data_IF_586287804421
#
_entry.id   IF_586287804421
#
_cell.length_a   1.000
_cell.length_b   1.000
_cell.length_c   1.000
_cell.angle_alpha   90.00
_cell.angle_beta   90.00
_cell.angle_gamma   90.00
#
_symmetry.space_group_name_H-M   'P 1'
#
loop_
_entity.id
_entity.type
_entity.pdbx_description
1 polymer ?
#
# COMPACT_ATOMS: atom_id res chain seq x y z
N UNK A 1 11.50 7.64 -22.48
CA UNK A 1 13.16 7.85 -23.11
C UNK A 1 13.83 7.96 -21.00
N UNK A 2 14.29 6.47 -21.02
CA UNK A 2 15.15 6.31 -20.34
C UNK A 2 16.75 6.62 -20.05
N UNK A 3 16.86 7.68 -19.10
CA UNK A 3 18.21 8.04 -19.08
C UNK A 3 19.01 7.18 -17.98
N UNK A 4 19.87 6.56 -19.02
CA UNK A 4 20.77 5.69 -18.28
C UNK A 4 21.45 6.39 -17.55
N UNK A 5 21.48 6.54 -16.54
CA UNK A 5 22.96 7.45 -15.53
C UNK A 5 23.36 5.73 -15.27
N UNK A 6 24.81 6.09 -15.24
CA UNK A 6 25.96 5.37 -14.71
C UNK A 6 26.02 6.04 -13.39
N UNK A 7 26.05 4.83 -12.30
CA UNK A 7 25.94 5.47 -11.37
C UNK A 7 27.04 4.64 -10.75
N UNK A 8 28.13 5.10 -10.02
CA UNK A 8 29.14 4.47 -9.49
C UNK A 8 28.92 4.05 -8.02
N UNK A 9 28.41 2.82 -7.93
CA UNK A 9 28.26 2.10 -6.81
C UNK A 9 29.60 1.60 -5.74
N UNK A 10 29.48 1.32 -4.81
CA UNK A 10 30.68 0.99 -3.44
C UNK A 10 30.34 0.37 -2.90
N UNK A 11 30.43 -0.85 -2.69
CA UNK A 11 29.88 -1.89 -2.01
C UNK A 11 30.82 -2.34 -0.99
N UNK A 12 30.84 -2.42 -0.09
CA UNK A 12 31.38 -2.91 1.24
C UNK A 12 31.42 -3.75 1.57
N UNK A 13 31.85 -4.65 1.69
CA UNK A 13 31.92 -6.19 1.97
C UNK A 13 31.66 -6.62 3.12
N UNK A 14 30.28 -7.04 3.76
CA UNK A 14 30.23 -7.26 5.08
C UNK A 14 29.35 -6.28 5.69
N UNK A 15 28.95 -5.19 5.16
CA UNK A 15 28.48 -3.95 6.01
C UNK A 15 27.24 -3.84 4.98
N UNK A 16 26.13 -3.99 5.47
CA UNK A 16 24.65 -3.64 4.97
C UNK A 16 24.75 -1.79 4.74
N UNK A 17 24.42 -1.00 3.65
CA UNK A 17 24.68 0.61 3.62
C UNK A 17 23.50 0.43 3.76
N UNK A 18 22.51 1.54 4.33
CA UNK A 18 21.14 2.19 4.06
C UNK A 18 21.06 3.78 3.86
N UNK A 19 21.07 4.12 2.69
CA UNK A 19 21.04 5.50 2.12
C UNK A 19 19.30 5.94 2.88
N UNK A 20 19.72 7.49 3.91
CA UNK A 20 18.71 7.81 4.35
C UNK A 20 17.88 8.15 3.65
N UNK A 21 17.83 8.69 2.54
CA UNK A 21 17.34 9.23 1.31
C UNK A 21 15.97 8.40 0.92
N UNK A 22 16.68 7.22 0.63
CA UNK A 22 16.08 5.72 0.00
C UNK A 22 15.07 5.19 1.34
N UNK A 23 15.16 5.10 2.44
CA UNK A 23 14.52 4.53 3.47
C UNK A 23 13.18 5.60 3.01
N UNK A 24 13.65 6.88 3.70
CA UNK A 24 12.27 7.86 3.46
C UNK A 24 11.62 7.75 2.38
N UNK A 25 12.18 7.94 0.85
CA UNK A 25 11.01 7.49 -0.33
C UNK A 25 10.55 6.23 -0.28
N UNK A 26 10.90 5.16 0.16
CA UNK A 26 10.36 3.64 0.01
C UNK A 26 9.58 3.98 1.54
N UNK A 27 9.50 4.57 2.59
CA UNK A 27 8.90 4.28 3.43
C UNK A 27 7.73 5.31 4.09
N UNK A 28 7.84 6.65 3.42
CA UNK A 28 7.08 7.50 3.15
C UNK A 28 5.76 7.72 2.22
N UNK A 29 4.24 7.92 2.34
CA UNK A 29 3.48 7.65 1.18
C UNK A 29 3.01 9.09 0.75
N UNK A 30 3.22 10.20 1.66
CA UNK A 30 2.90 11.45 0.60
C UNK A 30 4.67 11.94 0.10
N UNK A 31 4.18 12.22 -1.55
CA UNK A 31 5.13 12.83 -2.30
C UNK A 31 5.45 14.46 -2.06
N UNK A 32 6.90 14.25 -1.86
CA UNK A 32 7.42 16.06 -1.53
C UNK A 32 7.82 16.43 -2.64
N UNK A 33 8.15 17.49 -2.84
CA UNK A 33 8.41 18.66 -3.78
C UNK A 33 9.82 18.40 -4.13
N UNK A 34 10.55 18.24 -2.69
CA UNK A 34 12.37 18.02 -3.18
C UNK A 34 12.36 16.92 -1.81
N UNK A 35 13.74 15.78 -2.33
CA UNK A 35 14.34 15.10 -1.43
C UNK A 35 15.26 15.30 -0.40
N UNK A 36 15.63 16.72 -0.98
CA UNK A 36 16.96 17.47 -0.42
C UNK A 36 16.73 17.22 1.46
N UNK A 37 18.16 16.92 1.55
CA UNK A 37 18.19 16.33 2.90
C UNK A 37 17.76 18.15 3.83
N UNK A 38 17.86 19.06 3.28
CA UNK A 38 17.13 20.87 3.97
C UNK A 38 16.24 20.67 3.53
N UNK A 39 15.06 20.63 2.23
CA UNK A 39 14.11 20.59 2.31
C UNK A 39 12.91 19.61 3.24
N UNK A 40 13.48 18.36 3.62
CA UNK A 40 13.04 17.24 4.13
C UNK A 40 13.27 17.77 5.72
N UNK A 41 14.50 17.94 6.06
CA UNK A 41 14.63 18.59 7.57
C UNK A 41 13.51 20.07 7.95
N UNK A 42 13.37 20.76 7.18
CA UNK A 42 12.32 22.17 7.10
C UNK A 42 11.19 21.53 7.32
N UNK A 43 10.47 20.26 6.77
CA UNK A 43 9.19 20.17 6.71
C UNK A 43 9.06 18.75 7.54
N UNK A 44 10.18 18.02 8.51
CA UNK A 44 9.90 17.46 8.98
C UNK A 44 10.45 17.73 10.61
N UNK A 45 11.01 17.98 10.44
CA UNK A 45 11.97 19.03 12.14
C UNK A 45 11.87 20.53 12.34
N UNK A 46 11.49 21.31 11.22
CA UNK A 46 11.71 22.81 11.35
C UNK A 46 12.80 23.26 11.17
N UNK A 47 13.77 22.92 10.54
CA UNK A 47 15.22 23.19 10.49
C UNK A 47 16.00 22.15 9.44
N UNK A 48 16.95 23.38 9.14
CA UNK A 48 17.24 23.26 8.16
C UNK A 48 18.91 23.20 8.16
N UNK A 49 19.72 23.17 6.49
CA UNK A 49 21.34 22.83 7.02
C UNK A 49 21.81 24.25 6.86
N UNK A 50 23.21 23.83 7.57
CA UNK A 50 23.85 25.46 7.18
C UNK A 50 24.09 25.73 5.39
N UNK A 51 24.63 27.09 5.72
CA UNK A 51 24.57 27.25 5.00
C UNK A 51 25.77 27.14 4.01
N UNK A 52 25.81 26.72 2.69
CA UNK A 52 27.66 26.49 2.02
C UNK A 52 27.78 28.31 1.34
N UNK A 53 28.86 28.84 1.97
CA UNK A 53 29.24 30.20 0.84
C UNK A 53 30.19 29.75 -0.09
N UNK A 54 30.40 28.92 -0.33
CA UNK A 54 31.34 28.54 -1.45
C UNK A 54 30.20 28.08 -2.74
N UNK A 55 31.24 28.08 -3.97
CA UNK A 55 30.29 27.42 -5.07
C UNK A 55 30.61 25.92 -5.00
N UNK A 56 32.09 25.61 -4.72
CA UNK A 56 32.57 24.37 -4.52
C UNK A 56 32.76 23.95 -2.98
N UNK A 57 32.41 22.72 -2.45
CA UNK A 57 32.96 21.82 -1.81
C UNK A 57 34.74 22.13 -1.46
N UNK A 58 35.18 21.77 -2.89
CA UNK A 58 36.71 21.64 -2.58
C UNK A 58 37.03 23.36 -2.06
N UNK A 59 36.39 24.26 -2.32
CA UNK A 59 36.61 26.00 -1.95
C UNK A 59 36.09 25.90 -0.46
N UNK A 60 35.26 25.17 -0.05
CA UNK A 60 34.85 25.44 1.04
C UNK A 60 35.79 24.77 2.59
N UNK A 61 36.14 23.72 1.80
CA UNK A 61 37.62 22.67 2.75
C UNK A 61 38.53 23.23 2.90
N UNK A 62 38.73 24.27 1.88
CA UNK A 62 40.17 24.93 2.05
C UNK A 62 39.90 25.74 2.20
N UNK A 63 39.28 26.77 2.08
CA UNK A 63 39.17 28.09 2.85
C UNK A 63 38.59 28.49 4.13
N UNK A 64 37.93 27.62 4.59
CA UNK A 64 37.24 27.90 5.69
C UNK A 64 36.85 26.46 6.47
N UNK A 65 38.22 25.39 6.70
CA UNK A 65 37.75 24.25 6.93
C UNK A 65 37.41 23.59 8.41
N UNK A 66 37.04 24.84 9.32
CA UNK A 66 36.42 24.53 10.83
C UNK A 66 34.71 24.92 10.20
N UNK A 67 34.39 25.57 9.37
CA UNK A 67 32.48 26.00 9.06
C UNK A 67 32.80 24.48 8.45
N UNK A 68 33.69 23.95 7.11
CA UNK A 68 33.19 22.81 6.65
C UNK A 68 32.44 21.53 7.33
N UNK A 69 33.54 21.86 8.69
CA UNK A 69 33.22 20.38 9.67
C UNK A 69 31.69 20.88 10.51
N UNK A 70 31.72 22.05 10.55
CA UNK A 70 30.69 22.17 11.32
C UNK A 70 29.43 21.79 10.38
N UNK A 71 28.81 22.54 9.19
CA UNK A 71 28.32 22.15 8.26
C UNK A 71 28.25 20.73 8.51
N UNK A 72 28.77 20.06 8.10
CA UNK A 72 29.02 18.09 8.14
C UNK A 72 27.94 17.64 9.19
N UNK A 73 28.96 18.10 10.50
CA UNK A 73 28.40 17.37 12.00
C UNK A 73 26.57 18.08 11.68
N UNK A 74 25.76 19.56 10.97
CA UNK A 74 24.92 19.79 11.19
C UNK A 74 24.07 18.43 10.28
N UNK A 75 24.40 18.06 8.75
CA UNK A 75 23.72 17.53 8.30
C UNK A 75 23.76 16.03 8.87
N UNK A 76 24.78 15.27 9.80
CA UNK A 76 24.31 14.34 10.66
C UNK A 76 23.71 14.25 11.37
N UNK A 77 23.62 15.10 12.51
CA UNK A 77 22.79 15.86 13.14
C UNK A 77 21.47 15.74 12.51
N UNK A 78 20.72 16.17 11.44
CA UNK A 78 19.47 16.39 10.94
C UNK A 78 19.06 14.91 10.52
N UNK A 79 19.70 14.08 9.94
CA UNK A 79 19.41 12.58 9.53
C UNK A 79 19.73 11.93 10.87
N UNK A 80 19.86 12.34 12.12
CA UNK A 80 19.91 11.47 13.38
C UNK A 80 18.70 11.79 14.17
N UNK A 81 18.39 13.23 13.76
CA UNK A 81 16.51 13.96 14.56
C UNK A 81 15.44 13.17 13.44
N UNK A 82 15.87 12.97 12.26
CA UNK A 82 14.75 12.46 11.06
C UNK A 82 14.66 10.97 11.73
N UNK A 83 15.65 10.44 12.16
CA UNK A 83 15.34 8.74 12.08
C UNK A 83 14.66 8.52 13.97
N UNK A 84 15.26 9.71 14.80
CA UNK A 84 14.61 9.82 15.97
C UNK A 84 12.74 9.97 16.05
N UNK A 85 12.52 10.76 14.96
CA UNK A 85 11.20 11.93 14.51
C UNK A 85 10.51 10.27 13.87
N UNK A 86 10.81 9.42 12.67
CA UNK A 86 10.81 8.28 11.84
C UNK A 86 10.79 7.48 11.82
N UNK A 87 11.70 6.60 12.73
CA UNK A 87 11.52 5.60 13.20
C UNK A 87 12.03 4.77 12.19
N UNK A 88 12.29 4.94 10.51
CA UNK A 88 12.34 4.56 9.36
C UNK A 88 13.59 3.22 9.38
N UNK A 89 14.55 3.48 10.17
CA UNK A 89 15.37 2.37 10.07
C UNK A 89 14.97 1.30 10.84
N UNK A 90 14.45 1.30 12.04
CA UNK A 90 13.68 0.38 12.87
C UNK A 90 12.68 -0.52 11.83
N UNK A 91 11.63 0.55 10.88
CA UNK A 91 10.80 -0.17 10.46
C UNK A 91 11.24 -1.28 9.18
N UNK A 92 12.51 -0.67 8.84
CA UNK A 92 13.19 -1.31 7.56
C UNK A 92 13.50 -2.68 8.21
N UNK A 93 14.63 -2.68 9.65
CA UNK A 93 14.79 -3.58 10.34
C UNK A 93 13.99 -4.68 10.64
N UNK A 94 12.60 -4.26 10.85
CA UNK A 94 11.54 -5.22 10.96
C UNK A 94 11.12 -5.93 9.96
N UNK A 95 10.88 -5.07 8.33
CA UNK A 95 10.54 -5.92 7.48
C UNK A 95 11.43 -7.18 6.92
N UNK A 96 13.09 -6.58 7.49
CA UNK A 96 13.92 -7.65 7.24
C UNK A 96 14.25 -8.33 7.48
N UNK A 97 13.64 -8.61 9.19
CA UNK A 97 13.81 -9.65 9.89
C UNK A 97 12.64 -10.38 9.61
N UNK A 98 11.25 -10.07 9.31
CA UNK A 98 9.96 -10.90 8.88
C UNK A 98 9.95 -11.33 7.76
N UNK A 99 10.28 -10.91 6.71
CA UNK A 99 11.01 -11.54 5.62
C UNK A 99 12.35 -12.18 5.34
N UNK A 100 12.77 -12.37 5.86
CA UNK A 100 13.93 -12.99 6.22
C UNK A 100 15.28 -12.74 5.18
N UNK A 101 14.77 -11.34 4.76
CA UNK A 101 15.81 -11.07 3.90
C UNK A 101 16.94 -10.10 4.13
N UNK A 102 18.37 -9.75 3.58
CA UNK A 102 19.19 -8.89 4.06
C UNK A 102 18.45 -7.67 4.14
N UNK A 103 18.96 -6.65 4.61
CA UNK A 103 18.64 -4.94 4.95
C UNK A 103 18.28 -4.60 3.35
N UNK A 104 19.75 -4.45 2.77
CA UNK A 104 18.98 -3.93 1.10
C UNK A 104 18.09 -4.72 0.40
N UNK A 105 17.87 -6.08 0.52
CA UNK A 105 16.75 -6.94 -0.10
C UNK A 105 15.27 -6.48 0.06
N UNK A 106 15.03 -5.51 1.37
CA UNK A 106 13.77 -5.00 1.58
C UNK A 106 13.30 -3.92 0.52
N UNK A 107 14.32 -3.33 0.10
CA UNK A 107 14.17 -2.21 -1.18
C UNK A 107 13.69 -2.65 -2.17
N UNK A 108 13.17 -4.31 -2.69
CA UNK A 108 12.46 -5.00 -3.65
C UNK A 108 11.53 -6.04 -3.08
N UNK A 109 10.42 -6.04 -3.60
CA UNK A 109 8.58 -6.23 -3.43
C UNK A 109 9.26 -8.09 -3.78
N UNK A 110 10.02 -8.02 -4.84
CA UNK A 110 10.25 -9.28 -5.86
C UNK A 110 10.49 -10.21 -4.48
N UNK A 111 12.00 -9.57 -4.28
CA UNK A 111 12.81 -10.47 -3.18
C UNK A 111 12.40 -10.55 -2.16
N UNK A 112 12.25 -9.80 -1.50
CA UNK A 112 11.14 -10.25 -0.22
C UNK A 112 9.69 -10.68 -0.47
N UNK A 113 8.79 -10.89 -1.40
CA UNK A 113 8.05 -11.99 -1.25
C UNK A 113 8.67 -13.44 -1.68
N UNK A 114 9.61 -13.62 -2.65
CA UNK A 114 9.92 -14.57 -3.09
C UNK A 114 10.53 -15.72 -1.39
N UNK A 115 11.27 -14.72 -0.55
CA UNK A 115 11.77 -14.61 0.44
C UNK A 115 10.22 -15.68 1.72
N UNK A 116 9.35 -14.61 1.70
CA UNK A 116 8.31 -15.53 2.56
C UNK A 116 8.01 -16.22 2.20
N UNK A 117 7.92 -16.63 0.77
CA UNK A 117 6.95 -17.65 0.27
C UNK A 117 8.08 -19.04 0.73
N UNK A 118 9.10 -18.99 -0.02
CA UNK A 118 10.43 -19.81 0.60
C UNK A 118 10.40 -20.21 2.16
N UNK A 119 10.13 -19.05 2.92
CA UNK A 119 10.50 -19.72 4.29
C UNK A 119 9.01 -20.42 4.89
N UNK A 120 7.81 -19.77 4.14
CA UNK A 120 6.84 -20.60 4.74
C UNK A 120 6.60 -21.97 3.82
N UNK A 121 6.72 -21.76 2.55
CA UNK A 121 6.55 -23.38 2.13
C UNK A 121 7.72 -24.58 2.72
N UNK A 122 8.77 -23.94 2.96
CA UNK A 122 10.24 -25.20 3.53
C UNK A 122 9.48 -25.27 4.79
N UNK A 123 8.93 -25.00 5.53
CA UNK A 123 7.69 -25.35 6.82
C UNK A 123 7.05 -26.36 7.02
N UNK A 124 6.53 -26.33 5.23
CA UNK A 124 5.50 -27.61 4.94
C UNK A 124 6.31 -28.34 4.24
N UNK A 125 7.78 -28.44 4.15
CA UNK A 125 8.15 -29.39 3.50
C UNK A 125 7.87 -29.34 1.91
N UNK A 126 7.75 -28.49 1.55
CA UNK A 126 7.30 -28.37 0.04
C UNK A 126 8.37 -27.45 -0.83
N UNK A 127 8.82 -27.73 -1.86
CA UNK A 127 9.78 -27.30 -2.64
C UNK A 127 9.93 -26.25 -3.38
N UNK A 128 10.04 -24.81 -3.31
CA UNK A 128 9.65 -24.26 -4.33
C UNK A 128 9.97 -24.39 -6.04
N UNK A 129 9.40 -23.60 -6.96
CA UNK A 129 9.73 -23.75 -8.35
C UNK A 129 11.02 -23.19 -8.86
N UNK A 130 11.73 -23.85 -9.99
CA UNK A 130 12.77 -22.94 -10.61
C UNK A 130 12.23 -21.74 -10.88
N UNK A 131 13.37 -20.32 -11.35
CA UNK A 131 12.87 -19.34 -11.50
C UNK A 131 12.55 -19.46 -13.07
N UNK A 132 11.73 -19.24 -13.36
CA UNK A 132 11.51 -18.99 -15.16
C UNK A 132 11.60 -17.96 -16.01
N UNK A 133 12.88 -17.79 -17.24
CA UNK A 133 12.56 -16.83 -17.85
C UNK A 133 11.56 -16.51 -18.59
N UNK A 134 11.16 -14.99 -17.92
CA UNK A 134 9.77 -14.88 -18.55
C UNK A 134 10.02 -13.23 -19.19
N UNK A 135 9.74 -13.07 -20.58
CA UNK A 135 9.43 -11.89 -21.13
C UNK A 135 8.44 -11.30 -21.52
N UNK A 136 8.01 -9.55 -20.86
CA UNK A 136 7.14 -9.35 -20.38
C UNK A 136 6.77 -8.71 -21.99
N UNK A 137 5.53 -9.85 -22.30
CA UNK A 137 4.82 -9.84 -23.69
C UNK A 137 3.55 -9.48 -23.82
N UNK A 138 2.94 -8.74 -22.40
CA UNK A 138 1.51 -8.65 -22.37
C UNK A 138 1.53 -7.46 -20.97
N UNK A 139 1.04 -6.33 -21.67
CA UNK A 139 -0.11 -5.24 -21.13
C UNK A 139 -1.08 -6.01 -20.31
N UNK A 140 -1.99 -5.50 -18.82
CA UNK A 140 -3.08 -5.42 -18.62
C UNK A 140 -3.63 -4.09 -18.16
N UNK A 141 -4.92 -4.32 -18.14
CA UNK A 141 -5.74 -2.90 -17.17
C UNK A 141 -5.17 -3.27 -15.81
N UNK A 142 -4.67 -1.91 -14.91
CA UNK A 142 -4.80 -1.63 -14.07
C UNK A 142 -6.18 -1.78 -13.32
N UNK A 143 -6.24 -0.39 -12.20
CA UNK A 143 -7.19 -0.05 -11.48
C UNK A 143 -8.58 0.40 -12.26
N UNK A 144 -9.96 0.75 -11.50
CA UNK A 144 -11.13 1.45 -11.77
C UNK A 144 -10.78 2.94 -11.37
N UNK A 145 -10.77 4.18 -12.41
CA UNK A 145 -10.66 5.38 -11.62
C UNK A 145 -11.96 5.98 -12.02
N UNK A 146 -12.72 6.32 -11.34
CA UNK A 146 -14.04 7.09 -12.20
C UNK A 146 -13.54 8.56 -12.42
N UNK A 147 -14.06 9.13 -13.64
CA UNK A 147 -14.05 10.41 -13.71
C UNK A 147 -14.88 11.22 -13.08
N UNK A 148 -13.66 12.03 -12.15
CA UNK A 148 -15.00 13.26 -11.09
C UNK A 148 -16.01 13.92 -12.50
N UNK A 149 -16.73 14.07 -11.28
CA UNK A 149 -17.90 14.96 -11.72
C UNK A 149 -17.70 16.11 -11.14
N UNK A 150 -17.45 17.18 -12.43
CA UNK A 150 -16.93 18.31 -12.10
C UNK A 150 -18.23 19.41 -11.72
N UNK A 151 -17.53 20.13 -10.19
CA UNK A 151 -18.22 20.93 -9.70
C UNK A 151 -17.73 21.34 -8.64
N UNK A 152 -18.40 21.84 -7.89
CA UNK A 152 -18.78 22.45 -5.95
C UNK A 152 -19.61 21.24 -5.50
N UNK A 153 -19.06 20.66 -4.24
CA UNK A 153 -20.03 19.75 -4.27
C UNK A 153 -19.79 19.59 -2.44
N UNK A 154 -20.99 19.81 -1.83
CA UNK A 154 -21.65 19.57 -0.52
C UNK A 154 -21.11 18.72 0.21
N UNK A 155 -20.55 18.65 1.83
CA UNK A 155 -20.55 17.51 2.48
C UNK A 155 -20.12 16.22 1.71
N UNK A 156 -18.98 16.00 1.64
CA UNK A 156 -18.29 14.50 0.94
C UNK A 156 -17.57 13.72 1.77
N UNK A 157 -18.02 12.94 1.59
CA UNK A 157 -17.64 11.52 2.69
C UNK A 157 -17.03 10.75 1.93
N UNK A 158 -16.11 10.15 2.21
CA UNK A 158 -14.53 9.72 1.62
C UNK A 158 -14.66 7.92 2.46
N UNK A 159 -14.80 7.23 1.56
CA UNK A 159 -14.78 5.55 2.33
C UNK A 159 -13.88 4.99 1.35
N UNK A 160 -12.86 4.15 1.85
CA UNK A 160 -11.88 3.40 1.91
C UNK A 160 -11.51 1.83 2.13
N UNK A 161 -11.91 0.74 0.97
CA UNK A 161 -11.45 -0.52 1.19
C UNK A 161 -10.29 -1.19 2.10
N UNK A 162 -10.24 -1.00 3.07
CA UNK A 162 -9.01 -1.59 3.59
C UNK A 162 -8.33 -2.75 3.22
N UNK A 163 -7.10 -2.34 2.53
CA UNK A 163 -6.61 -3.59 1.83
C UNK A 163 -7.15 -4.60 1.04
N UNK A 164 -7.79 -3.62 -0.06
CA UNK A 164 -8.52 -4.59 -1.08
C UNK A 164 -7.93 -5.60 -1.35
N UNK A 165 -6.58 -5.16 -2.57
CA UNK A 165 -6.31 -6.63 -3.29
C UNK A 165 -5.98 -7.96 -2.20
N UNK A 166 -5.43 -7.59 -0.99
CA UNK A 166 -5.00 -8.42 -0.37
C UNK A 166 -6.88 -9.77 -0.12
N UNK A 167 -7.55 -9.02 -0.01
CA UNK A 167 -8.84 -9.36 0.15
C UNK A 167 -9.61 -10.08 -0.60
N UNK A 168 -9.26 -9.41 -1.94
CA UNK A 168 -9.37 -10.32 -3.42
C UNK A 168 -8.76 -11.57 -3.43
N UNK A 169 -7.44 -11.70 -3.32
CA UNK A 169 -6.86 -12.99 -3.21
C UNK A 169 -7.27 -13.87 -2.56
N UNK A 170 -7.76 -13.52 -1.10
CA UNK A 170 -8.18 -14.61 -0.63
C UNK A 170 -9.57 -15.12 -0.74
N UNK A 171 -10.49 -14.41 -1.27
CA UNK A 171 -11.88 -14.27 -1.73
C UNK A 171 -12.27 -15.09 -2.92
N UNK A 172 -11.47 -15.11 -3.92
CA UNK A 172 -11.57 -15.57 -4.71
C UNK A 172 -10.42 -16.91 -4.86
N UNK A 173 -9.55 -17.11 -3.94
CA UNK A 173 -8.69 -17.79 -3.89
C UNK A 173 -7.28 -17.92 -4.75
N UNK A 174 -6.79 -16.57 -5.47
CA UNK A 174 -5.44 -16.68 -5.79
C UNK A 174 -4.33 -17.14 -5.78
N UNK A 175 -3.97 -17.99 -6.35
CA UNK A 175 -2.96 -18.38 -5.87
C UNK A 175 -1.94 -19.68 -7.18
N UNK A 176 -0.51 -19.21 -7.54
CA UNK A 176 -0.28 -20.41 -8.60
C UNK A 176 -0.67 -21.68 -8.54
N UNK A 177 -0.78 -22.34 -7.32
CA UNK A 177 -1.55 -24.40 -7.50
C UNK A 177 -2.93 -24.28 -6.87
N UNK A 178 -3.55 -23.02 -6.92
CA UNK A 178 -5.27 -23.17 -7.46
C UNK A 178 -6.35 -22.75 -8.66
N UNK A 179 -4.98 -21.98 -9.31
CA UNK A 179 -5.69 -22.35 -10.93
C UNK A 179 -5.82 -22.94 -11.50
N UNK A 180 -7.17 -23.11 -12.06
CA UNK A 180 -7.28 -24.31 -12.79
C UNK A 180 -7.83 -24.39 -14.15
N UNK A 181 -8.21 -23.15 -14.33
CA UNK A 181 -8.63 -22.50 -15.86
C UNK A 181 -8.33 -21.55 -16.10
N UNK A 182 -8.82 -21.21 -17.58
CA UNK A 182 -8.57 -19.61 -17.98
C UNK A 182 -9.45 -19.53 -19.09
N UNK A 183 -10.85 -18.69 -18.79
CA UNK A 183 -11.47 -18.46 -20.52
C UNK A 183 -12.01 -16.79 -20.19
N UNK A 184 -10.90 -16.33 -20.87
CA UNK A 184 -11.33 -14.96 -20.72
C UNK A 184 -13.09 -14.27 -21.62
N UNK A 185 -13.03 -15.32 -22.63
CA UNK A 185 -14.37 -15.19 -23.43
C UNK A 185 -16.04 -15.32 -22.78
N UNK A 186 -16.01 -15.87 -21.75
CA UNK A 186 -16.84 -16.14 -20.93
C UNK A 186 -17.38 -15.09 -19.90
N UNK A 187 -16.36 -14.31 -19.40
CA UNK A 187 -16.77 -13.65 -18.26
C UNK A 187 -16.25 -12.25 -18.88
N UNK A 188 -16.76 -11.21 -18.17
CA UNK A 188 -16.11 -10.01 -18.44
C UNK A 188 -16.40 -8.98 -16.62
N UNK A 189 -15.61 -7.62 -16.55
CA UNK A 189 -16.31 -7.07 -15.70
C UNK A 189 -18.08 -6.75 -15.20
N UNK A 190 -17.94 -6.03 -16.39
CA UNK A 190 -19.42 -5.38 -17.25
C UNK A 190 -20.30 -6.57 -16.95
N UNK A 191 -20.42 -7.95 -17.64
CA UNK A 191 -21.00 -9.16 -17.36
C UNK A 191 -21.82 -9.39 -16.09
N UNK A 192 -20.37 -9.56 -15.07
CA UNK A 192 -20.61 -10.07 -13.90
C UNK A 192 -21.41 -8.89 -13.22
N UNK A 193 -20.81 -7.62 -13.46
CA UNK A 193 -21.69 -6.66 -12.79
C UNK A 193 -22.83 -6.30 -12.86
N UNK A 194 -23.75 -6.66 -14.01
CA UNK A 194 -24.84 -6.32 -14.91
C UNK A 194 -25.86 -8.20 -14.65
N UNK A 195 -24.87 -9.35 -14.05
CA UNK A 195 -25.13 -10.31 -13.41
C UNK A 195 -25.86 -11.07 -14.68
N UNK A 196 -25.26 -10.92 -15.99
CA UNK A 196 -25.43 -11.93 -17.26
C UNK A 196 -24.78 -13.13 -17.02
N UNK A 197 -23.91 -13.20 -16.71
CA UNK A 197 -23.43 -14.63 -16.65
C UNK A 197 -23.73 -15.83 -15.70
N UNK A 198 -24.45 -16.77 -16.71
CA UNK A 198 -24.97 -18.59 -15.21
C UNK A 198 -23.62 -18.77 -14.62
N UNK A 199 -23.34 -18.21 -13.25
CA UNK A 199 -22.08 -18.83 -12.40
C UNK A 199 -22.47 -20.30 -12.02
N UNK A 200 -23.81 -20.06 -12.02
CA UNK A 200 -24.35 -21.86 -11.28
C UNK A 200 -23.43 -22.96 -11.69
N UNK A 201 -22.97 -23.15 -12.79
CA UNK A 201 -22.13 -24.35 -13.57
C UNK A 201 -20.71 -24.28 -12.37
N UNK A 202 -20.37 -23.24 -12.09
CA UNK A 202 -18.86 -23.23 -11.67
C UNK A 202 -18.42 -23.91 -10.74
N UNK A 203 -19.16 -24.91 -10.06
CA UNK A 203 -19.25 -26.33 -9.11
C UNK A 203 -17.57 -26.28 -8.86
N UNK A 204 -17.40 -26.10 -7.07
CA UNK A 204 -16.06 -25.86 -6.91
C UNK A 204 -14.72 -24.85 -7.12
N UNK A 205 -15.35 -23.82 -7.68
CA UNK A 205 -14.37 -22.91 -8.27
C UNK A 205 -14.77 -21.53 -8.18
N UNK A 206 -13.73 -20.62 -7.92
CA UNK A 206 -14.22 -19.04 -7.93
C UNK A 206 -13.90 -18.77 -9.84
N UNK A 207 -14.54 -17.57 -10.27
CA UNK A 207 -13.96 -17.39 -11.19
C UNK A 207 -13.25 -15.80 -11.12
N UNK A 208 -12.34 -15.14 -11.65
CA UNK A 208 -12.46 -13.22 -11.85
C UNK A 208 -13.04 -12.99 -13.00
N UNK A 209 -12.95 -11.80 -12.73
CA UNK A 209 -13.62 -10.83 -14.27
C UNK A 209 -12.52 -11.06 -15.41
N UNK A 210 -11.79 -11.55 -15.89
CA UNK A 210 -10.56 -11.83 -16.81
C UNK A 210 -10.53 -13.03 -17.11
N UNK A 211 -11.72 -14.07 -16.40
CA UNK A 211 -11.45 -15.35 -16.84
C UNK A 211 -10.96 -16.68 -16.20
N UNK A 212 -10.16 -16.00 -15.04
CA UNK A 212 -8.96 -17.10 -14.54
C UNK A 212 -10.28 -17.78 -13.43
N UNK A 213 -9.72 -18.98 -13.61
CA UNK A 213 -10.57 -20.28 -12.39
C UNK A 213 -9.81 -20.87 -11.13
N UNK A 214 -10.19 -20.44 -10.96
CA UNK A 214 -9.41 -21.15 -9.16
C UNK A 214 -10.26 -22.30 -8.23
N UNK A 215 -9.45 -23.39 -7.90
CA UNK A 215 -10.15 -24.51 -6.77
C UNK A 215 -10.76 -23.79 -5.38
N UNK A 216 -11.38 -23.83 -4.81
CA UNK A 216 -12.11 -23.88 -3.64
C UNK A 216 -12.14 -25.07 -2.47
N UNK A 217 -11.79 -25.99 -2.99
CA UNK A 217 -11.55 -27.16 -1.74
C UNK A 217 -10.09 -27.23 -1.17
N UNK A 218 -9.32 -26.19 -1.51
CA UNK A 218 -8.07 -25.86 -0.77
C UNK A 218 -7.52 -25.11 -0.72
N UNK A 219 -7.04 -24.01 0.25
CA UNK A 219 -6.72 -22.75 0.75
C UNK A 219 -5.06 -22.85 -0.51
N UNK A 220 -5.05 -21.77 -0.82
CA UNK A 220 -3.94 -21.26 -1.81
C UNK A 220 -2.74 -20.53 -0.54
N UNK A 221 -1.60 -20.69 -1.16
CA UNK A 221 -0.58 -20.61 -0.21
C UNK A 221 -0.28 -18.79 -0.33
N UNK A 222 -0.83 -18.27 -1.56
CA UNK A 222 -1.14 -16.44 -1.17
C UNK A 222 -1.72 -16.08 -0.89
N UNK A 223 -3.45 -16.67 -0.61
CA UNK A 223 -4.42 -16.33 0.27
C UNK A 223 -4.46 -16.80 1.80
N UNK A 224 -3.92 -18.00 2.27
CA UNK A 224 -3.32 -18.00 3.39
C UNK A 224 -1.93 -17.31 4.18
N UNK A 225 -1.27 -17.11 3.33
CA UNK A 225 0.13 -15.92 3.84
C UNK A 225 -0.89 -14.44 3.88
N UNK A 226 -1.47 -14.07 2.82
CA UNK A 226 -2.33 -12.55 3.09
C UNK A 226 -3.42 -12.66 4.06
N UNK A 227 -3.94 -14.05 4.97
CA UNK A 227 -5.01 -14.07 5.73
C UNK A 227 -4.27 -13.84 7.24
N UNK A 228 -2.59 -14.40 7.38
CA UNK A 228 -2.14 -14.34 8.48
C UNK A 228 -1.24 -13.45 8.52
N UNK A 229 -1.45 -12.67 6.94
CA UNK A 229 -0.50 -11.09 7.63
C UNK A 229 -1.01 -10.04 7.77
N UNK A 230 -2.75 -10.41 7.40
CA UNK A 230 -4.34 -9.36 8.44
C UNK A 230 -3.77 -9.22 9.57
N UNK A 231 -4.61 -10.32 9.68
CA UNK A 231 -4.64 -11.75 11.50
C UNK A 231 -3.60 -10.89 11.97
N UNK A 232 -2.54 -10.40 11.87
CA UNK A 232 -1.23 -10.03 12.50
C UNK A 232 -1.01 -8.91 12.67
N UNK A 233 -1.39 -8.18 11.50
CA UNK A 233 -1.62 -6.59 11.66
C UNK A 233 -2.53 -5.84 12.46
N UNK A 234 -4.02 -6.55 12.48
CA UNK A 234 -5.16 -6.30 13.08
C UNK A 234 -4.79 -6.27 14.21
N UNK A 235 -3.97 -7.80 14.86
CA UNK A 235 -3.69 -7.74 16.47
C UNK A 235 -2.73 -6.55 17.26
N UNK A 236 -1.27 -6.63 16.15
CA UNK A 236 -0.85 -5.41 16.20
C UNK A 236 -0.89 -3.84 16.90
N UNK A 237 -2.18 -3.37 15.53
CA UNK A 237 -2.89 -2.13 15.14
C UNK A 237 -3.77 -1.85 16.73
N UNK A 238 -4.25 -3.15 16.99
CA UNK A 238 -4.73 -2.81 18.41
C UNK A 238 -4.24 -3.01 19.60
N UNK A 239 -3.04 -3.78 20.00
CA UNK A 239 -1.99 -3.67 21.02
C UNK A 239 -1.84 -2.11 20.90
N UNK A 240 -1.48 -1.28 19.75
CA UNK A 240 -0.79 -0.10 19.43
C UNK A 240 -1.82 1.25 19.91
N UNK A 241 -2.71 1.00 19.71
CA UNK A 241 -3.81 1.44 20.17
C UNK A 241 -4.00 1.70 21.60
N UNK A 242 -4.21 0.58 22.12
CA UNK A 242 -4.57 0.14 23.74
C UNK A 242 -3.06 1.16 24.32
N UNK A 243 -2.39 0.73 24.19
CA UNK A 243 -0.55 1.32 24.78
C UNK A 243 -0.93 2.52 24.46
N UNK A 244 -1.40 3.05 23.55
CA UNK A 244 -0.99 4.42 22.55
C UNK A 244 -2.13 5.40 24.12
N UNK A 245 -3.12 5.05 24.42
CA UNK A 245 -3.81 5.29 25.43
C UNK A 245 -3.54 5.52 26.65
N UNK A 246 -2.94 4.37 27.07
CA UNK A 246 -2.05 4.00 28.17
C UNK A 246 -0.79 5.24 28.72
N UNK A 247 -0.71 5.61 27.30
CA UNK A 247 0.41 6.57 27.76
C UNK A 247 -0.01 8.09 27.90
N UNK A 248 -0.75 8.13 26.78
CA UNK A 248 -1.88 9.54 27.14
C UNK A 248 -1.87 9.41 28.35
N UNK A 249 -2.54 8.53 29.05
CA UNK A 249 -3.33 8.21 30.65
C UNK A 249 -2.27 8.35 31.55
N UNK A 250 -0.95 7.92 31.42
CA UNK A 250 0.04 8.28 32.28
C UNK A 250 1.07 8.44 32.32
N UNK A 251 1.49 9.20 30.77
CA UNK A 251 2.60 9.77 30.60
C UNK A 251 4.25 8.98 30.84
N UNK A 252 4.08 7.30 30.38
CA UNK A 252 5.41 6.55 31.43
C UNK A 252 6.07 6.70 29.81
N UNK A 253 7.43 7.56 29.87
CA UNK A 253 8.25 7.23 28.77
C UNK A 253 8.25 5.65 28.45
N UNK A 254 8.42 4.79 29.35
CA UNK A 254 8.47 3.43 29.21
C UNK A 254 8.08 2.70 27.72
N UNK A 255 6.84 3.33 27.98
CA UNK A 255 5.61 2.68 27.13
C UNK A 255 5.66 3.03 25.39
N UNK A 256 7.15 4.29 25.51
CA UNK A 256 7.19 4.38 23.92
C UNK A 256 8.01 3.48 23.32
N UNK A 257 8.56 2.40 23.52
CA UNK A 257 9.50 1.43 22.84
C UNK A 257 8.43 0.48 22.82
N UNK A 258 7.49 0.03 23.65
CA UNK A 258 6.03 -0.41 22.83
C UNK A 258 5.04 -0.25 22.08
N UNK A 259 5.16 1.65 21.77
CA UNK A 259 4.35 2.32 20.71
C UNK A 259 5.14 1.80 19.09
N UNK A 260 6.77 2.14 19.68
CA UNK A 260 7.17 1.82 18.45
C UNK A 260 7.25 0.76 17.83
N UNK A 261 7.45 -0.25 18.85
CA UNK A 261 7.49 -1.90 18.38
C UNK A 261 6.28 -2.19 17.49
N UNK A 262 5.13 -1.76 18.52
CA UNK A 262 4.22 -2.66 17.61
C UNK A 262 3.24 -1.72 16.67
N UNK A 263 3.64 -0.33 16.63
CA UNK A 263 3.98 0.63 15.01
C UNK A 263 4.72 -0.07 14.11
N UNK A 264 5.50 -0.31 14.56
CA UNK A 264 6.67 -1.08 13.52
C UNK A 264 6.05 -2.09 12.77
N UNK A 265 6.01 -3.52 13.48
CA UNK A 265 4.98 -4.51 13.32
C UNK A 265 3.84 -4.22 12.67
N UNK A 266 3.07 -3.61 13.08
CA UNK A 266 2.24 -3.71 11.98
C UNK A 266 1.96 -2.67 10.91
N UNK A 267 3.21 -1.93 10.68
CA UNK A 267 3.00 -0.90 9.00
C UNK A 267 3.94 -1.94 8.57
N UNK A 268 5.00 -3.00 9.13
CA UNK A 268 6.15 -4.01 8.24
C UNK A 268 5.00 -4.87 7.42
N UNK A 269 3.65 -5.29 8.06
CA UNK A 269 2.44 -6.23 7.56
C UNK A 269 1.61 -5.44 6.51
N UNK A 270 0.92 -4.04 6.96
CA UNK A 270 0.72 -3.30 6.01
C UNK A 270 1.73 -3.05 4.67
N UNK A 271 2.96 -3.08 4.28
CA UNK A 271 3.48 -2.71 3.79
C UNK A 271 3.79 -4.13 3.21
N UNK A 272 4.15 -5.37 3.50
CA UNK A 272 3.92 -6.61 3.05
C UNK A 272 2.69 -7.03 2.00
N UNK A 273 1.39 -6.88 2.61
CA UNK A 273 0.25 -6.72 2.23
C UNK A 273 0.10 -6.32 1.04
N UNK A 274 0.29 -4.69 1.02
CA UNK A 274 0.10 -4.60 -0.15
C UNK A 274 1.02 -3.95 -1.55
N UNK A 275 2.62 -5.01 -0.81
CA UNK A 275 3.27 -5.44 -2.12
C UNK A 275 3.33 -6.72 -2.70
N UNK A 276 2.09 -7.11 -2.57
CA UNK A 276 2.11 -8.38 -2.67
C UNK A 276 1.38 -8.61 -4.37
N UNK A 277 0.84 -7.72 -4.80
CA UNK A 277 -0.10 -7.76 -5.63
C UNK A 277 1.28 -7.07 -7.15
N UNK A 278 1.79 -5.64 -6.53
CA UNK A 278 2.99 -5.58 -7.18
C UNK A 278 3.93 -6.30 -7.36
N UNK A 279 4.10 -7.41 -6.61
CA UNK A 279 5.00 -8.53 -6.62
C UNK A 279 4.81 -9.92 -7.61
N UNK A 280 2.94 -9.87 -7.52
CA UNK A 280 2.73 -10.90 -8.51
C UNK A 280 3.02 -10.40 -10.18
N UNK A 281 2.37 -9.42 -9.83
CA UNK A 281 2.55 -8.56 -11.35
C UNK A 281 4.04 -8.43 -12.18
N UNK A 282 4.93 -8.81 -11.36
CA UNK A 282 6.54 -8.80 -11.95
C UNK A 282 6.96 -9.57 -12.69
N UNK A 283 7.74 -9.40 -13.67
CA UNK A 283 8.09 -10.74 -14.76
C UNK A 283 9.05 -11.22 -13.58
N UNK A 284 10.11 -10.66 -13.20
CA UNK A 284 10.68 -11.22 -12.26
C UNK A 284 10.57 -12.02 -11.11
N UNK A 285 9.41 -12.45 -10.98
CA UNK A 285 9.04 -12.73 -9.46
C UNK A 285 8.60 -14.57 -10.26
N UNK A 286 9.39 -15.45 -9.26
CA UNK A 286 9.39 -16.79 -9.57
C UNK A 286 7.74 -17.30 -9.86
N UNK A 287 6.59 -16.54 -9.41
CA UNK A 287 5.33 -16.96 -9.30
C UNK A 287 4.70 -15.53 -10.62
N UNK A 288 5.43 -15.08 -11.13
CA UNK A 288 4.62 -14.64 -12.22
C UNK A 288 3.77 -15.13 -13.01
N UNK A 289 2.64 -14.77 -12.61
CA UNK A 289 1.44 -15.22 -13.91
C UNK A 289 0.48 -13.98 -14.35
N UNK A 290 0.58 -13.24 -15.03
CA UNK A 290 -0.04 -12.12 -15.77
C UNK A 290 -1.59 -12.40 -15.82
N UNK A 291 -2.23 -13.59 -15.84
CA UNK A 291 -3.29 -13.85 -15.81
C UNK A 291 -4.44 -13.59 -14.15
N UNK A 292 -3.14 -13.88 -12.99
CA UNK A 292 -3.55 -13.84 -11.96
C UNK A 292 -3.32 -12.04 -11.52
N UNK A 293 -2.53 -11.84 -11.79
CA UNK A 293 -2.30 -10.32 -11.57
C UNK A 293 -3.44 -9.40 -12.30
N UNK A 294 -3.98 -9.77 -13.25
CA UNK A 294 -5.04 -8.95 -14.13
C UNK A 294 -6.15 -9.69 -13.23
N UNK A 295 -6.21 -10.52 -12.80
CA UNK A 295 -8.10 -11.25 -12.11
C UNK A 295 -7.90 -10.55 -10.94
N UNK A 296 -7.09 -9.97 -10.44
CA UNK A 296 -6.57 -9.33 -8.91
C UNK A 296 -7.20 -7.28 -9.18
N UNK A 297 -7.12 -7.16 -10.53
CA UNK A 297 -7.04 -5.80 -11.01
C UNK A 297 -9.05 -5.59 -11.76
N UNK A 298 -8.97 -7.02 -12.06
CA UNK A 298 -10.46 -6.89 -12.51
C UNK A 298 -11.34 -7.37 -11.41
N UNK A 299 -11.23 -7.93 -10.66
CA UNK A 299 -11.94 -7.95 -9.77
C UNK A 299 -11.77 -6.85 -8.54
N UNK A 300 -10.82 -6.31 -8.96
CA UNK A 300 -10.79 -4.36 -8.21
C UNK A 300 -12.17 -4.02 -8.54
N UNK A 301 -11.87 -3.51 -10.00
CA UNK A 301 -12.71 -2.83 -10.91
C UNK A 301 -14.28 -3.29 -10.67
N UNK A 302 -14.31 -4.52 -10.66
CA UNK A 302 -15.77 -4.79 -10.36
C UNK A 302 -16.27 -4.89 -9.13
N UNK A 303 -15.41 -4.90 -8.25
CA UNK A 303 -15.73 -4.08 -6.77
C UNK A 303 -16.30 -2.84 -6.60
N UNK A 304 -14.99 -1.92 -6.56
CA UNK A 304 -15.61 -0.92 -6.66
C UNK A 304 -16.95 -0.10 -7.53
N UNK A 305 -17.15 -0.66 -8.67
CA UNK A 305 -18.28 -0.09 -9.60
C UNK A 305 -19.21 -0.67 -9.16
N UNK A 306 -19.31 -2.17 -8.14
CA UNK A 306 -20.21 -2.77 -8.05
C UNK A 306 -20.91 -1.31 -6.85
N UNK A 307 -19.79 -1.59 -5.67
CA UNK A 307 -20.04 -0.77 -4.31
C UNK A 307 -21.17 0.92 -4.79
N UNK A 308 -20.26 1.38 -6.01
CA UNK A 308 -20.77 2.47 -6.97
C UNK A 308 -22.40 2.49 -7.04
N UNK A 309 -22.27 1.43 -8.03
CA UNK A 309 -23.97 1.25 -8.77
C UNK A 309 -25.08 1.20 -6.94
N UNK A 310 -24.63 0.14 -6.56
CA UNK A 310 -25.18 -0.27 -4.63
C UNK A 310 -25.71 1.29 -3.58
N UNK A 311 -24.34 2.10 -3.71
CA UNK A 311 -24.74 3.53 -2.94
C UNK A 311 -25.87 4.08 -3.59
N UNK A 312 -24.97 4.33 -5.20
CA UNK A 312 -26.34 5.20 -5.62
C UNK A 312 -27.72 4.86 -5.88
N UNK A 313 -28.04 3.49 -6.08
CA UNK A 313 -29.50 2.81 -5.62
C UNK A 313 -29.40 3.49 -4.35
N UNK A 314 -29.25 2.20 -3.06
CA UNK A 314 -29.14 2.98 -2.13
C UNK A 314 -29.72 4.30 -1.43
N UNK A 315 -28.95 5.93 -1.94
CA UNK A 315 -29.41 7.02 -1.84
C UNK A 315 -30.33 7.42 -2.42
N UNK A 316 -30.86 7.04 -3.95
CA UNK A 316 -31.87 7.54 -4.99
C UNK A 316 -33.05 7.16 -3.66
N UNK A 317 -32.45 5.54 -3.58
CA UNK A 317 -34.31 4.75 -2.90
C UNK A 317 -34.73 6.03 -1.71
N UNK A 318 -33.35 6.60 -1.12
CA UNK A 318 -33.72 7.38 0.44
C UNK A 318 -33.90 8.40 0.41
N UNK A 319 -33.63 9.49 -0.88
CA UNK A 319 -33.67 10.46 -0.80
C UNK A 319 -35.05 10.65 -1.94
N UNK A 320 -35.82 9.69 -2.67
CA UNK A 320 -36.65 9.72 -3.34
C UNK A 320 -35.81 10.50 -4.65
N UNK A 321 -34.87 10.50 -4.78
CA UNK A 321 -34.71 10.52 -6.64
C UNK A 321 -34.25 9.94 -7.46
N UNK A 322 -33.86 10.33 -8.74
CA UNK A 322 -34.10 9.36 -9.80
C UNK A 322 -32.74 9.73 -10.25
N UNK A 323 -31.76 8.49 -10.82
CA UNK A 323 -31.01 8.70 -11.37
C UNK A 323 -29.81 9.45 -11.42
N UNK A 324 -29.73 9.83 -10.17
CA UNK A 324 -28.59 11.06 -9.74
C UNK A 324 -27.27 9.84 -9.48
N UNK A 325 -26.15 10.29 -9.80
CA UNK A 325 -25.23 9.64 -9.09
C UNK A 325 -24.46 10.64 -8.00
N UNK A 326 -24.79 10.09 -7.01
CA UNK A 326 -23.96 10.47 -5.69
C UNK A 326 -22.40 10.27 -5.43
N UNK A 327 -22.04 9.29 -6.25
CA UNK A 327 -20.58 9.18 -5.89
C UNK A 327 -19.96 9.65 -6.93
N UNK A 328 -19.08 10.71 -6.72
CA UNK A 328 -18.67 12.29 -7.61
C UNK A 328 -17.76 11.49 -8.30
N UNK A 329 -16.69 10.99 -7.08
CA UNK A 329 -14.99 10.04 -7.77
C UNK A 329 -15.14 9.18 -7.01
N UNK A 330 -13.75 8.10 -7.80
CA UNK A 330 -13.22 7.05 -7.07
C UNK A 330 -12.44 6.35 -7.86
N UNK A 331 -11.34 5.94 -6.48
CA UNK A 331 -9.63 5.56 -7.55
C UNK A 331 -9.39 3.82 -6.76
N UNK A 332 -9.26 3.34 -7.35
CA UNK A 332 -8.56 1.85 -7.04
C UNK A 332 -9.70 1.36 -5.84
N UNK A 333 -9.45 1.86 -4.82
CA UNK A 333 -10.66 1.11 -3.60
C UNK A 333 -10.84 2.26 -2.66
N UNK A 334 -11.02 3.68 -3.18
CA UNK A 334 -12.03 4.59 -2.32
C UNK A 334 -12.67 5.58 -3.57
N UNK A 335 -14.18 5.54 -2.81
CA UNK A 335 -15.20 6.38 -3.11
C UNK A 335 -15.61 7.60 -2.46
N UNK A 336 -15.74 8.56 -3.87
CA UNK A 336 -16.08 9.69 -2.67
C UNK A 336 -17.51 10.49 -2.91
N UNK A 337 -19.00 10.00 -2.06
CA UNK A 337 -19.78 10.41 -2.02
C UNK A 337 -20.07 11.79 -1.45
N UNK A 338 -21.05 12.28 -2.28
CA UNK A 338 -22.12 13.77 -2.37
C UNK A 338 -22.99 13.77 -1.07
N UNK A 339 -22.99 13.73 0.06
CA UNK A 339 -24.26 14.17 0.63
C UNK A 339 -24.70 15.38 0.87
N UNK A 340 -24.91 16.39 0.28
CA UNK A 340 -25.76 17.19 0.50
C UNK A 340 -26.47 17.54 0.55
N UNK A 341 -27.27 17.02 -0.35
CA UNK A 341 -29.18 16.43 -0.45
C UNK A 341 -29.67 15.78 1.05
N UNK A 342 -28.45 15.08 1.13
CA UNK A 342 -29.18 13.75 2.35
C UNK A 342 -28.97 14.81 3.78
N UNK A 343 -28.03 16.22 3.82
CA UNK A 343 -28.10 16.73 4.96
C UNK A 343 -29.27 17.39 5.02
N UNK A 344 -29.71 18.42 3.75
CA UNK A 344 -30.63 19.21 3.62
C UNK A 344 -31.47 18.49 3.90
N UNK A 345 -31.99 17.17 3.68
CA UNK A 345 -33.23 16.77 4.24
C UNK A 345 -33.50 16.73 5.76
N UNK A 346 -32.55 15.98 5.88
CA UNK A 346 -32.43 15.21 7.41
C UNK A 346 -32.07 16.93 8.73
N UNK A 347 -31.40 17.51 8.19
CA UNK A 347 -30.83 18.68 9.40
C UNK A 347 -31.65 20.14 9.17
N UNK A 348 -32.60 20.31 10.13
CA UNK A 348 -32.77 21.62 9.69
C UNK A 348 -31.89 22.84 10.00
N UNK A 349 -31.94 22.41 11.07
CA UNK A 349 -30.28 23.70 11.83
C UNK A 349 -29.18 22.69 10.77
N UNK A 350 -28.44 23.80 10.24
CA UNK A 350 -26.76 23.84 9.41
C UNK A 350 -26.04 24.49 10.16
N UNK A 351 -26.22 25.27 11.09
CA UNK A 351 -25.52 26.04 11.58
C UNK A 351 -23.80 25.14 12.43
N UNK A 352 -24.18 23.82 12.92
CA UNK A 352 -23.24 22.99 13.52
C UNK A 352 -22.68 21.68 12.92
N UNK A 353 -22.00 22.15 11.85
CA UNK A 353 -20.78 21.04 11.12
C UNK A 353 -20.58 20.01 12.19
N UNK A 354 -20.53 20.02 13.54
CA UNK A 354 -19.82 19.06 14.40
C UNK A 354 -21.09 18.30 14.42
N UNK A 355 -22.06 18.51 15.07
CA UNK A 355 -23.15 17.44 15.01
C UNK A 355 -23.52 16.81 13.41
N UNK A 356 -23.57 17.45 12.37
CA UNK A 356 -23.72 17.04 11.12
C UNK A 356 -22.65 15.89 10.95
N UNK A 357 -20.84 16.43 11.19
CA UNK A 357 -20.18 15.74 11.17
C UNK A 357 -20.12 13.96 11.95
N UNK A 358 -21.04 14.22 12.77
CA UNK A 358 -20.89 13.43 14.01
C UNK A 358 -21.98 11.82 13.48
N UNK A 359 -23.10 12.41 12.73
CA UNK A 359 -23.91 11.99 12.43
C UNK A 359 -23.61 11.08 10.64
N UNK A 360 -22.97 11.38 10.06
CA UNK A 360 -22.35 11.00 8.44
C UNK A 360 -21.48 9.97 9.14
#
# INVERSE_FOLDING_TARGET
>A
VGFNRQQNYWDILGVSILDYFDLYRKHTFVRQESYKLDYIGQQELGESKNENPYDTFKEFYTNDYQQFVEYNIQDVELVDKLEDKMKLIELHLTMAYEAKVNYQDVFGQVRMWDSIIFNHLKKKNIVIPAIKESTKSETYEGAYVKDPIIGFHDWIVSFDLNSLYPHLIMQYNISPETMVGYRPEDVSVDDMLYKKNDLSKLNSKTVTPNGAQFRTDKQGILPELMETLYKERVIYKKKLGEVKALYEETGRKTLLKDISTNYNIQMARKIALNSAYGAIGNQYFRYYDVRQAEGITKAGQLTIRWIENDVNYFLNKTLHTKDISYVVASDTDSIYIRLGEFVNKVFKDKSDNKKIVKVL
#
